data_IF_167008021259
#
_entry.id   IF_167008021259
#
_cell.length_a   1.000
_cell.length_b   1.000
_cell.length_c   1.000
_cell.angle_alpha   90.00
_cell.angle_beta   90.00
_cell.angle_gamma   90.00
#
_symmetry.space_group_name_H-M   'P 1'
#
loop_
_entity.id
_entity.type
_entity.pdbx_description
1 polymer ?
#
# COMPACT_ATOMS: atom_id res chain seq x y z
N UNK A 1 -15.73 6.21 -16.25
CA UNK A 1 -15.48 7.13 -15.30
C UNK A 1 -14.79 5.76 -13.84
N UNK A 2 -14.12 5.81 -13.05
CA UNK A 2 -13.24 4.77 -12.47
C UNK A 2 -14.11 4.73 -11.04
N UNK A 3 -14.55 3.68 -10.85
CA UNK A 3 -15.24 3.08 -9.38
C UNK A 3 -13.92 2.86 -8.31
N UNK A 4 -13.86 2.94 -7.18
CA UNK A 4 -12.88 2.77 -6.18
C UNK A 4 -13.54 2.39 -4.86
N UNK A 5 -13.20 1.79 -3.75
CA UNK A 5 -13.92 1.63 -2.11
C UNK A 5 -12.54 1.29 -1.51
N UNK A 6 -12.97 1.53 -0.83
CA UNK A 6 -12.22 1.08 1.09
C UNK A 6 -12.50 -0.19 0.90
N UNK A 7 -11.11 -0.88 1.56
CA UNK A 7 -11.71 -2.69 2.11
C UNK A 7 -12.00 -2.27 3.79
N UNK A 8 -13.08 -3.08 3.59
CA UNK A 8 -13.48 -3.38 4.98
C UNK A 8 -13.15 -4.18 6.09
N UNK A 9 -12.20 -3.34 7.11
CA UNK A 9 -11.30 -4.84 7.81
C UNK A 9 -12.43 -5.43 8.69
N UNK A 10 -13.67 -5.51 8.75
CA UNK A 10 -14.36 -6.03 9.53
C UNK A 10 -14.79 -7.74 9.50
N UNK A 11 -14.19 -8.25 9.66
CA UNK A 11 -14.21 -10.45 9.71
C UNK A 11 -13.25 -10.81 9.24
N UNK A 12 -13.22 -11.60 9.20
CA UNK A 12 -12.27 -12.69 8.31
C UNK A 12 -11.33 -12.47 6.67
N UNK A 13 -10.22 -11.78 6.99
CA UNK A 13 -9.82 -11.09 5.54
C UNK A 13 -9.72 -12.45 4.07
N UNK A 14 -10.53 -13.25 4.13
CA UNK A 14 -10.59 -14.57 3.29
C UNK A 14 -11.86 -13.99 2.73
N UNK A 15 -12.98 -13.91 3.59
CA UNK A 15 -14.54 -13.73 3.35
C UNK A 15 -14.28 -12.19 2.56
N UNK A 16 -13.12 -11.27 3.21
CA UNK A 16 -13.24 -10.11 2.72
C UNK A 16 -12.53 -10.33 1.22
N UNK A 17 -11.84 -10.58 0.97
CA UNK A 17 -10.72 -11.52 -0.51
C UNK A 17 -11.89 -11.74 -1.22
N UNK A 18 -12.76 -12.60 -0.94
CA UNK A 18 -14.45 -13.13 -1.90
C UNK A 18 -14.98 -12.72 -2.02
N UNK A 19 -15.29 -11.67 -1.35
CA UNK A 19 -16.51 -9.78 -2.16
C UNK A 19 -15.83 -9.54 -2.78
N UNK A 20 -14.29 -8.90 -2.62
CA UNK A 20 -13.97 -8.36 -3.59
C UNK A 20 -13.77 -8.72 -5.15
N UNK A 21 -14.08 -10.04 -5.28
CA UNK A 21 -13.58 -10.57 -6.21
C UNK A 21 -15.08 -10.63 -6.74
N UNK A 22 -16.03 -10.68 -5.79
CA UNK A 22 -17.56 -10.76 -6.21
C UNK A 22 -17.60 -9.09 -6.81
N UNK A 23 -17.01 -7.89 -6.44
CA UNK A 23 -17.03 -6.85 -6.79
C UNK A 23 -16.18 -6.71 -7.80
N UNK A 24 -14.97 -7.23 -8.23
CA UNK A 24 -14.57 -7.25 -9.20
C UNK A 24 -15.36 -7.70 -10.93
N UNK A 25 -15.57 -8.63 -10.48
CA UNK A 25 -17.03 -9.25 -11.59
C UNK A 25 -18.19 -8.22 -11.71
N UNK A 26 -18.24 -7.64 -11.07
CA UNK A 26 -19.20 -6.29 -10.85
C UNK A 26 -18.58 -5.07 -11.33
N UNK A 27 -17.53 -4.90 -12.13
CA UNK A 27 -16.73 -4.20 -12.62
C UNK A 27 -16.46 -2.43 -11.39
N UNK A 28 -15.81 -2.95 -10.31
CA UNK A 28 -15.20 -2.26 -9.37
C UNK A 28 -13.54 -2.11 -10.18
N UNK A 29 -12.99 -0.59 -10.54
CA UNK A 29 -11.84 -0.46 -11.06
C UNK A 29 -10.57 -0.57 -9.93
N UNK A 30 -10.76 -0.63 -8.50
CA UNK A 30 -9.66 -0.10 -7.74
C UNK A 30 -10.39 -0.65 -6.35
N UNK A 31 -9.34 -1.18 -5.51
CA UNK A 31 -9.49 -1.56 -3.79
C UNK A 31 -8.62 -0.86 -3.15
N UNK A 32 -8.91 -0.03 -2.21
CA UNK A 32 -8.14 0.38 -1.12
C UNK A 32 -7.77 -0.68 -0.11
N UNK A 33 -6.59 -0.51 0.26
CA UNK A 33 -6.53 -1.40 1.77
C UNK A 33 -5.70 -0.53 2.55
N UNK A 34 -6.02 -0.14 3.95
CA UNK A 34 -5.52 0.69 4.92
C UNK A 34 -4.71 -0.01 6.05
N UNK A 35 -3.70 0.87 6.22
CA UNK A 35 -2.92 0.06 7.33
C UNK A 35 -2.96 1.07 8.54
N UNK A 36 -4.16 0.70 9.32
CA UNK A 36 -4.39 1.14 10.30
C UNK A 36 -3.36 0.55 11.74
N UNK A 37 -4.13 0.27 13.00
CA UNK A 37 -3.45 -0.56 13.64
C UNK A 37 -3.15 -1.98 13.84
N UNK A 38 -4.37 -2.35 12.56
CA UNK A 38 -4.32 -3.53 12.76
C UNK A 38 -2.94 -4.44 11.64
N UNK A 39 -3.43 -5.30 10.69
CA UNK A 39 -2.85 -6.24 9.68
C UNK A 39 -1.85 -5.18 8.92
N UNK A 40 -0.55 -5.32 8.54
CA UNK A 40 0.23 -4.57 7.44
C UNK A 40 -0.49 -4.76 6.11
N UNK A 41 -1.19 -3.72 5.62
CA UNK A 41 -1.48 -3.63 4.04
C UNK A 41 -0.51 -4.57 3.28
N UNK A 42 0.48 -4.24 3.04
CA UNK A 42 1.32 -5.28 1.71
C UNK A 42 0.71 -7.26 2.05
N UNK A 43 0.49 -7.60 3.35
CA UNK A 43 0.41 -9.07 3.17
C UNK A 43 -1.12 -9.32 2.41
N UNK A 44 -1.66 -8.30 3.53
CA UNK A 44 -3.30 -8.44 2.15
C UNK A 44 -3.40 -7.76 0.86
N UNK A 45 -2.88 -6.58 0.28
CA UNK A 45 -2.57 -6.77 -0.93
C UNK A 45 -1.77 -8.24 -1.64
N UNK A 46 -0.92 -8.59 -1.25
CA UNK A 46 -0.62 -9.69 -1.66
C UNK A 46 -1.35 -11.11 -2.21
N UNK A 47 -2.20 -11.22 -1.21
CA UNK A 47 -3.19 -12.09 -0.78
C UNK A 47 -4.65 -11.83 -2.31
N UNK A 48 -4.95 -10.27 -2.00
CA UNK A 48 -6.02 -9.87 -3.16
C UNK A 48 -5.26 -10.35 -4.48
N UNK A 49 -4.23 -9.77 -4.46
CA UNK A 49 -2.99 -10.26 -5.98
C UNK A 49 -3.45 -11.31 -6.42
N UNK A 50 -3.65 -12.24 -5.64
CA UNK A 50 -3.51 -14.15 -6.05
C UNK A 50 -4.80 -14.32 -6.12
N UNK A 51 -6.19 -13.59 -5.79
CA UNK A 51 -7.37 -14.09 -5.85
C UNK A 51 -8.44 -13.12 -6.76
N UNK A 52 -7.87 -12.14 -7.05
CA UNK A 52 -8.53 -10.60 -8.26
C UNK A 52 -7.40 -11.09 -9.81
N UNK A 53 -7.98 -10.68 -10.69
CA UNK A 53 -7.33 -10.95 -12.09
C UNK A 53 -7.41 -9.07 -13.05
N UNK A 54 -8.08 -8.22 -12.73
CA UNK A 54 -8.53 -7.42 -13.49
C UNK A 54 -8.49 -5.48 -12.29
N UNK A 55 -9.30 -5.91 -10.83
CA UNK A 55 -9.40 -4.94 -9.78
C UNK A 55 -7.58 -4.19 -9.54
N UNK A 56 -7.60 -2.80 -9.75
CA UNK A 56 -6.04 -2.59 -9.12
C UNK A 56 -6.42 -2.71 -7.62
N UNK A 57 -4.72 -2.65 -7.02
CA UNK A 57 -4.98 -2.83 -5.77
C UNK A 57 -4.02 -2.04 -5.12
N UNK A 58 -4.96 -1.02 -4.42
CA UNK A 58 -4.37 -0.16 -4.03
C UNK A 58 -3.81 0.26 -2.16
N UNK A 59 -3.02 0.26 -1.61
CA UNK A 59 -2.19 0.78 -0.52
C UNK A 59 -2.93 2.43 0.20
N UNK A 60 -4.37 2.46 1.00
CA UNK A 60 -4.14 3.95 1.03
C UNK A 60 -4.47 4.12 2.97
N UNK A 61 -3.31 4.28 3.41
CA UNK A 61 -1.84 4.46 2.56
C UNK A 61 -0.86 3.47 3.32
N UNK A 62 0.36 3.25 2.64
CA UNK A 62 1.62 2.76 3.99
C UNK A 62 2.27 3.50 3.56
N UNK A 63 2.74 4.06 5.50
CA UNK A 63 3.32 5.44 6.43
C UNK A 63 4.63 5.11 6.02
N UNK A 64 5.05 6.66 5.50
CA UNK A 64 6.91 6.99 4.62
C UNK A 64 7.73 6.69 6.57
N UNK A 65 7.12 6.07 8.10
CA UNK A 65 7.95 6.05 8.98
C UNK A 65 8.28 4.53 8.95
N UNK A 66 7.10 3.23 9.34
CA UNK A 66 7.24 2.58 10.10
C UNK A 66 8.21 1.33 8.55
N UNK A 67 8.54 1.90 7.46
CA UNK A 67 9.65 1.21 6.42
C UNK A 67 10.54 2.12 6.21
N UNK A 68 11.79 1.31 5.65
CA UNK A 68 12.67 2.07 5.40
C UNK A 68 12.39 2.21 3.61
N UNK A 69 12.87 3.69 3.04
CA UNK A 69 12.18 3.49 1.34
C UNK A 69 13.08 2.41 0.62
N UNK A 70 13.98 1.70 0.82
CA UNK A 70 14.45 0.82 0.39
C UNK A 70 13.37 -0.79 0.28
N UNK A 71 12.65 -0.68 1.36
CA UNK A 71 11.64 -1.40 1.98
C UNK A 71 10.12 -1.47 1.22
N UNK A 72 10.16 0.09 1.33
CA UNK A 72 8.80 0.62 0.56
C UNK A 72 8.77 0.45 -1.34
N UNK A 73 10.27 0.72 -1.48
CA UNK A 73 10.34 0.15 -3.21
C UNK A 73 10.21 -1.80 -3.55
N UNK A 74 10.68 -2.03 -2.46
CA UNK A 74 10.93 -3.54 -2.91
C UNK A 74 9.55 -4.20 -2.64
N UNK A 75 8.81 -3.39 -1.78
CA UNK A 75 7.26 -4.02 -1.79
C UNK A 75 6.00 -3.15 -2.95
N UNK A 76 6.69 -1.93 -3.31
CA UNK A 76 6.15 -1.85 -4.39
C UNK A 76 5.94 -2.62 -5.72
N UNK A 77 8.25 -2.50 -5.93
CA UNK A 77 7.75 -4.11 -6.63
C UNK A 77 7.39 -5.19 -6.75
N UNK A 78 7.19 -5.49 -5.64
CA UNK A 78 6.86 -7.26 -5.52
C UNK A 78 5.24 -7.20 -5.56
N UNK A 79 4.91 -6.11 -5.30
CA UNK A 79 3.02 -6.01 -5.57
C UNK A 79 2.95 -5.78 -6.67
N UNK A 80 3.42 -5.17 -7.62
CA UNK A 80 3.51 -4.77 -8.55
C UNK A 80 3.70 -5.86 -9.46
N UNK A 81 4.76 -6.60 -9.35
CA UNK A 81 4.84 -7.86 -10.10
C UNK A 81 3.83 -9.41 -9.91
N UNK A 82 3.58 -9.70 -8.70
CA UNK A 82 2.71 -10.51 -8.27
C UNK A 82 0.99 -9.88 -8.89
N UNK A 83 1.05 -8.83 -8.87
CA UNK A 83 -0.57 -8.44 -9.51
C UNK A 83 -0.91 -8.60 -10.35
N UNK A 84 0.79 -8.47 -11.93
CA UNK A 84 0.64 -8.23 -13.50
C UNK A 84 0.51 -6.86 -12.94
N UNK A 85 0.97 -5.70 -13.21
CA UNK A 85 0.98 -4.41 -12.85
C UNK A 85 0.09 -3.64 -12.42
N UNK A 86 -1.05 -4.55 -11.38
CA UNK A 86 -2.19 -4.00 -10.83
C UNK A 86 -1.80 -3.09 -9.46
N UNK A 87 -1.06 -3.00 -8.98
CA UNK A 87 -0.69 -2.40 -7.67
C UNK A 87 -1.05 -0.74 -7.90
N UNK A 88 -1.28 -0.17 -7.05
CA UNK A 88 -0.93 1.38 -6.56
C UNK A 88 -0.71 1.66 -5.54
N UNK A 89 0.53 2.08 -5.30
CA UNK A 89 1.39 2.56 -4.09
C UNK A 89 0.67 4.19 -3.32
N UNK A 90 -0.31 3.88 -2.62
CA UNK A 90 -0.07 5.57 -1.69
C UNK A 90 0.58 5.43 -0.64
N UNK A 91 1.24 6.21 -0.13
CA UNK A 91 2.08 6.77 0.72
C UNK A 91 1.48 8.41 1.34
N UNK A 92 1.74 8.14 2.63
CA UNK A 92 1.42 9.57 3.17
C UNK A 92 2.54 9.56 4.99
N UNK A 93 2.52 10.42 5.52
CA UNK A 93 3.22 10.15 6.63
C UNK A 93 2.01 9.62 7.80
N UNK A 94 0.96 9.59 7.90
CA UNK A 94 -0.07 9.28 9.53
C UNK A 94 0.30 10.19 10.21
N UNK A 95 0.27 10.29 10.98
CA UNK A 95 -0.12 11.30 12.76
C UNK A 95 0.71 10.55 13.32
N UNK A 96 1.16 11.35 14.58
CA UNK A 96 2.28 11.15 15.69
C UNK A 96 1.37 9.96 16.56
N UNK A 97 0.23 10.12 16.84
CA UNK A 97 -0.30 8.79 17.64
C UNK A 97 0.00 7.79 17.16
N UNK A 98 -0.25 7.01 15.90
CA UNK A 98 0.38 6.18 15.39
C UNK A 98 1.97 6.09 15.25
N UNK A 99 2.57 7.12 14.59
CA UNK A 99 4.42 6.91 14.13
C UNK A 99 4.99 6.85 16.19
N UNK A 100 4.35 7.51 16.42
CA UNK A 100 5.36 7.80 18.31
C UNK A 100 4.64 6.93 19.31
N UNK A 101 3.32 6.85 18.97
CA UNK A 101 2.50 5.51 20.20
C UNK A 101 2.47 4.27 19.30
N UNK A 102 2.25 3.77 18.09
CA UNK A 102 2.57 2.58 17.87
C UNK A 102 3.71 1.97 17.20
N UNK A 103 4.60 2.65 16.73
CA UNK A 103 5.50 2.43 16.15
C UNK A 103 6.88 2.70 16.42
N UNK A 104 6.74 3.48 17.70
CA UNK A 104 7.81 4.20 18.32
C UNK A 104 9.26 4.66 17.98
N UNK A 105 8.32 6.00 17.26
CA UNK A 105 9.23 6.55 15.47
C UNK A 105 9.32 8.15 16.05
N UNK A 106 10.25 8.47 16.32
CA UNK A 106 10.12 10.29 16.34
C UNK A 106 8.81 10.57 14.75
N UNK A 107 8.19 11.42 15.21
CA UNK A 107 7.15 12.01 14.54
C UNK A 107 8.01 13.66 13.83
N UNK A 108 9.04 13.36 13.01
CA UNK A 108 9.73 14.61 12.55
C UNK A 108 9.31 14.79 11.27
N UNK A 109 10.00 16.30 10.86
CA UNK A 109 9.71 16.51 9.30
C UNK A 109 9.40 15.79 8.26
N UNK A 110 7.46 15.57 8.88
CA UNK A 110 6.63 14.69 8.13
C UNK A 110 6.82 14.78 6.07
N UNK A 111 7.17 16.52 6.14
CA UNK A 111 7.03 16.78 4.46
C UNK A 111 8.13 16.05 3.67
N UNK A 112 9.17 16.94 4.22
CA UNK A 112 10.75 16.57 4.13
C UNK A 112 10.70 15.02 3.57
N UNK A 113 10.48 14.34 4.91
CA UNK A 113 10.78 12.93 4.42
C UNK A 113 9.64 12.19 3.27
N UNK A 114 8.34 12.26 3.01
CA UNK A 114 7.43 12.64 2.87
C UNK A 114 8.26 12.05 0.99
N UNK A 115 8.71 13.41 0.29
CA UNK A 115 9.18 13.86 -0.66
C UNK A 115 10.67 13.23 -0.77
N UNK A 116 11.49 12.66 0.09
CA UNK A 116 12.45 12.12 0.19
C UNK A 116 12.07 10.34 -0.23
N UNK A 117 11.47 10.09 0.36
CA UNK A 117 11.15 8.68 -0.05
C UNK A 117 10.23 8.63 -1.10
N UNK A 118 9.53 9.84 -2.04
CA UNK A 118 9.23 9.44 -3.40
C UNK A 118 10.29 9.75 -4.28
N UNK A 119 11.06 10.31 -3.97
CA UNK A 119 12.53 10.47 -4.64
C UNK A 119 12.99 8.89 -4.61
N UNK A 120 13.62 8.67 -3.54
CA UNK A 120 14.33 6.96 -3.58
C UNK A 120 13.32 6.03 -4.08
N UNK A 121 12.20 5.87 -4.03
CA UNK A 121 10.89 5.31 -4.97
C UNK A 121 10.99 5.50 -6.25
N UNK A 122 11.34 6.15 -6.53
CA UNK A 122 10.99 6.91 -8.50
C UNK A 122 12.50 6.37 -8.84
N UNK A 123 13.84 6.61 -8.38
CA UNK A 123 15.03 6.41 -8.76
C UNK A 123 14.77 4.87 -8.50
N UNK A 124 14.45 3.95 -7.86
CA UNK A 124 15.07 2.58 -7.84
C UNK A 124 13.35 2.26 -8.78
N UNK A 125 12.84 2.75 -8.95
CA UNK A 125 11.58 1.96 -9.94
C UNK A 125 11.83 2.56 -11.30
N UNK A 126 12.96 3.35 -11.81
CA UNK A 126 13.23 3.45 -13.03
C UNK A 126 14.57 2.58 -13.36
N UNK A 127 15.09 1.66 -12.24
CA UNK A 127 16.47 1.15 -12.03
C UNK A 127 17.83 1.94 -11.94
N UNK A 128 17.67 3.15 -11.51
CA UNK A 128 18.86 3.70 -11.05
C UNK A 128 19.66 3.46 -9.58
N UNK A 129 20.74 3.58 -9.70
CA UNK A 129 21.44 3.58 -8.63
C UNK A 129 21.29 4.58 -7.41
N UNK A 130 20.71 3.91 -6.33
CA UNK A 130 20.31 4.72 -5.10
C UNK A 130 21.39 5.09 -4.34
N UNK A 131 21.80 6.80 -4.35
CA UNK A 131 22.68 7.57 -3.84
C UNK A 131 22.15 8.28 -3.06
N UNK A 132 21.62 7.95 -2.29
CA UNK A 132 20.64 9.14 -1.26
C UNK A 132 21.24 9.50 0.14
#
# INVERSE_FOLDING_TARGET
>A
MKLSMPLVYAGNPRETADQVVGLEKAGLDLIWVAEPYGFDAPTLMGYLAAKTETVQIGAGILNVYSRTPGALLQTAAGLDNVSGGRAVLGLGASGPQVIEGFHGLPYDRPLTRTREVIEVLRMGLRHEKLDY
#
